data_IF_027983092746
#
_entry.id   IF_027983092746
#
_cell.length_a   1.000
_cell.length_b   1.000
_cell.length_c   1.000
_cell.angle_alpha   90.00
_cell.angle_beta   90.00
_cell.angle_gamma   90.00
#
_symmetry.space_group_name_H-M   'P 1'
#
loop_
_entity.id
_entity.type
_entity.pdbx_description
1 polymer ?
#
# COMPACT_ATOMS: atom_id res chain seq x y z
N UNK A 1 -19.59 10.78 -30.84
CA UNK A 1 -17.92 10.08 -31.36
C UNK A 1 -17.62 8.71 -31.64
N UNK A 2 -17.61 7.89 -32.68
CA UNK A 2 -17.21 6.19 -32.69
C UNK A 2 -16.50 5.63 -31.50
N UNK A 3 -17.28 4.97 -31.02
CA UNK A 3 -16.45 3.73 -30.38
C UNK A 3 -15.34 2.90 -30.57
N UNK A 4 -14.12 2.74 -30.07
CA UNK A 4 -12.97 2.09 -31.16
C UNK A 4 -13.46 0.56 -30.60
N UNK A 5 -12.98 -0.61 -31.31
CA UNK A 5 -13.00 -1.33 -31.15
C UNK A 5 -11.47 -2.33 -31.00
N UNK A 6 -10.86 -2.52 -29.72
CA UNK A 6 -9.70 -2.84 -29.76
C UNK A 6 -9.22 -4.47 -29.94
N UNK A 7 -8.46 -4.56 -30.90
CA UNK A 7 -8.02 -5.78 -30.96
C UNK A 7 -8.12 -7.08 -30.43
N UNK A 8 -8.87 -7.91 -30.52
CA UNK A 8 -9.28 -9.27 -29.55
C UNK A 8 -10.73 -8.76 -28.62
N UNK A 9 -11.14 -7.41 -28.65
CA UNK A 9 -12.12 -7.67 -27.63
C UNK A 9 -13.21 -7.99 -28.11
N UNK A 10 -14.41 -8.25 -27.09
CA UNK A 10 -15.19 -9.52 -27.12
C UNK A 10 -16.21 -8.47 -26.85
N UNK A 11 -17.72 -8.60 -27.47
CA UNK A 11 -18.52 -7.96 -27.07
C UNK A 11 -19.69 -8.36 -25.84
N UNK A 12 -19.76 -10.11 -26.51
CA UNK A 12 -20.38 -10.51 -25.35
C UNK A 12 -19.60 -10.77 -24.26
N UNK A 13 -20.34 -11.12 -23.13
CA UNK A 13 -19.76 -11.29 -21.89
C UNK A 13 -19.02 -12.73 -21.58
N UNK A 14 -20.38 -13.22 -22.10
CA UNK A 14 -20.01 -14.73 -21.92
C UNK A 14 -18.86 -15.31 -22.72
N UNK A 15 -19.30 -14.92 -24.12
CA UNK A 15 -17.89 -15.16 -24.97
C UNK A 15 -16.56 -14.61 -24.65
N UNK A 16 -16.32 -13.23 -23.66
CA UNK A 16 -15.18 -12.75 -23.12
C UNK A 16 -14.99 -13.62 -21.96
N UNK A 17 -15.88 -14.36 -21.37
CA UNK A 17 -15.10 -15.10 -19.92
C UNK A 17 -15.00 -16.65 -20.56
N UNK A 18 -15.14 -17.16 -21.43
CA UNK A 18 -14.98 -18.52 -22.24
C UNK A 18 -13.57 -18.41 -23.04
N UNK A 19 -13.52 -17.05 -23.20
CA UNK A 19 -12.17 -17.12 -24.03
C UNK A 19 -11.03 -16.77 -22.94
N UNK A 20 -11.25 -16.41 -21.94
CA UNK A 20 -10.25 -15.48 -21.23
C UNK A 20 -9.99 -16.30 -19.72
N UNK A 21 -10.83 -17.56 -19.79
CA UNK A 21 -11.18 -18.28 -18.47
C UNK A 21 -9.76 -18.98 -17.62
N UNK A 22 -9.11 -19.30 -18.76
CA UNK A 22 -7.81 -19.33 -17.89
C UNK A 22 -7.02 -17.99 -17.12
N UNK A 23 -7.11 -17.20 -17.75
CA UNK A 23 -6.31 -15.83 -17.16
C UNK A 23 -7.17 -15.51 -15.65
N UNK A 24 -8.39 -15.82 -15.92
CA UNK A 24 -9.41 -15.44 -14.91
C UNK A 24 -9.32 -16.36 -13.48
N UNK A 25 -9.38 -18.02 -13.50
CA UNK A 25 -8.73 -18.73 -13.16
C UNK A 25 -7.78 -18.34 -12.57
N UNK A 26 -6.26 -18.00 -13.22
CA UNK A 26 -5.16 -17.49 -12.77
C UNK A 26 -5.43 -16.56 -11.20
N UNK A 27 -5.86 -15.22 -11.89
CA UNK A 27 -6.72 -14.37 -11.16
C UNK A 27 -6.95 -14.61 -9.75
N UNK A 28 -8.29 -15.08 -10.17
CA UNK A 28 -9.08 -16.07 -8.85
C UNK A 28 -7.63 -16.99 -7.53
N UNK A 29 -6.70 -17.81 -8.69
CA UNK A 29 -5.68 -18.49 -7.87
C UNK A 29 -4.78 -17.52 -6.95
N UNK A 30 -4.62 -16.50 -7.49
CA UNK A 30 -3.61 -15.09 -6.32
C UNK A 30 -4.33 -14.66 -5.71
N UNK A 31 -5.83 -14.50 -5.55
CA UNK A 31 -6.19 -13.77 -4.73
C UNK A 31 -6.39 -14.89 -3.81
N UNK A 32 -7.18 -16.18 -3.69
CA UNK A 32 -7.38 -17.18 -3.06
C UNK A 32 -5.92 -17.62 -2.02
N UNK A 33 -4.82 -17.65 -2.61
CA UNK A 33 -3.39 -17.37 -2.40
C UNK A 33 -2.90 -16.48 -1.16
N UNK A 34 -3.60 -15.22 -1.71
CA UNK A 34 -3.30 -13.60 -0.94
C UNK A 34 -4.06 -14.14 0.04
N UNK A 35 -5.41 -15.03 0.40
CA UNK A 35 -6.19 -14.85 1.63
C UNK A 35 -5.86 -15.69 2.34
N UNK A 36 -5.66 -16.99 1.51
CA UNK A 36 -4.34 -18.21 2.01
C UNK A 36 -3.65 -17.64 3.08
N UNK A 37 -2.45 -16.70 2.62
CA UNK A 37 -1.40 -16.05 3.71
C UNK A 37 -1.53 -15.40 4.73
N UNK A 38 -2.90 -14.97 4.07
CA UNK A 38 -3.62 -13.71 5.51
C UNK A 38 -3.70 -14.79 6.79
N UNK A 39 -4.72 -16.14 6.25
CA UNK A 39 -5.20 -16.77 7.36
C UNK A 39 -4.05 -17.74 7.91
N UNK A 40 -2.79 -17.83 7.16
CA UNK A 40 -1.91 -18.21 8.22
C UNK A 40 -1.02 -17.29 8.98
N UNK A 41 -0.88 -16.31 8.74
CA UNK A 41 -0.40 -15.40 9.07
C UNK A 41 -1.40 -14.90 11.00
N UNK A 42 -2.17 -14.73 10.56
CA UNK A 42 -3.81 -14.85 11.78
C UNK A 42 -3.68 -16.04 13.00
N UNK A 43 -3.77 -17.39 11.98
CA UNK A 43 -3.56 -18.93 12.76
C UNK A 43 -1.72 -18.71 13.52
N UNK A 44 -0.77 -18.30 13.02
CA UNK A 44 0.36 -18.30 14.10
C UNK A 44 0.68 -17.15 14.92
N UNK A 45 0.28 -15.57 14.63
CA UNK A 45 -0.01 -14.35 15.33
C UNK A 45 -0.67 -14.12 15.36
N UNK A 46 -2.07 -14.38 16.23
CA UNK A 46 -3.29 -13.28 16.63
C UNK A 46 -3.32 -11.90 16.56
N UNK A 47 -1.75 -11.59 17.51
CA UNK A 47 -1.67 -9.97 17.73
C UNK A 47 -0.55 -9.20 16.54
N UNK A 48 -0.01 -9.95 15.88
CA UNK A 48 0.44 -9.46 14.43
C UNK A 48 -0.83 -8.53 13.56
N UNK A 49 -0.24 -7.24 12.89
CA UNK A 49 -1.01 -6.87 12.14
C UNK A 49 -1.34 -7.71 10.19
N UNK A 50 -1.65 -8.81 10.40
CA UNK A 50 -1.45 -9.94 9.59
C UNK A 50 -2.07 -9.87 8.03
N UNK A 51 -3.18 -8.57 8.18
CA UNK A 51 -3.81 -7.66 7.28
C UNK A 51 -2.53 -7.04 6.21
N UNK A 52 -1.53 -6.74 6.68
CA UNK A 52 -0.80 -6.26 6.08
C UNK A 52 0.21 -6.86 4.72
N UNK A 53 0.33 -8.08 5.14
CA UNK A 53 0.75 -9.10 4.22
C UNK A 53 -0.30 -9.67 2.76
N UNK A 54 -1.27 -9.41 2.83
CA UNK A 54 -2.60 -9.56 2.39
C UNK A 54 -2.63 -8.33 1.34
N UNK A 55 -2.34 -7.19 1.90
CA UNK A 55 -2.56 -6.16 1.24
C UNK A 55 -1.39 -5.78 0.47
N UNK A 56 0.10 -6.16 0.74
CA UNK A 56 0.98 -6.23 0.40
C UNK A 56 1.66 -6.76 -1.24
N UNK A 57 0.54 -8.08 -1.15
CA UNK A 57 0.36 -8.72 -2.10
C UNK A 57 -0.77 -8.63 -3.34
N UNK A 58 -1.79 -8.31 -2.52
CA UNK A 58 -2.70 -6.87 -3.90
C UNK A 58 -1.94 -6.08 -4.46
N UNK A 59 -1.48 -5.43 -3.63
CA UNK A 59 -0.13 -4.29 -4.18
C UNK A 59 0.98 -4.49 -5.60
N UNK A 60 0.92 -6.01 -5.09
CA UNK A 60 1.99 -7.18 -6.22
C UNK A 60 1.54 -6.93 -7.27
N UNK A 61 0.05 -7.33 -6.98
CA UNK A 61 -0.90 -8.19 -8.58
C UNK A 61 -1.33 -6.76 -9.19
N UNK A 62 -1.54 -5.65 -8.46
CA UNK A 62 -2.34 -4.59 -9.11
C UNK A 62 -0.78 -3.86 -10.09
N UNK A 63 0.30 -3.74 -9.77
CA UNK A 63 1.51 -3.01 -10.42
C UNK A 63 1.17 -3.83 -11.74
N UNK A 64 1.48 -5.60 -12.01
CA UNK A 64 1.78 -6.56 -12.26
C UNK A 64 0.35 -6.34 -13.96
N UNK A 65 -0.93 -6.11 -13.38
CA UNK A 65 -1.94 -5.77 -14.02
C UNK A 65 -1.85 -4.41 -14.85
N UNK A 66 -1.21 -3.39 -14.26
CA UNK A 66 -1.92 -2.35 -14.63
C UNK A 66 -0.41 -1.73 -15.70
N UNK A 67 0.89 -2.90 -15.24
CA UNK A 67 1.89 -2.58 -16.50
C UNK A 67 1.38 -3.57 -17.47
N UNK A 68 0.78 -4.60 -17.42
CA UNK A 68 -0.37 -4.85 -18.48
C UNK A 68 -1.33 -4.65 -19.50
N UNK A 69 -1.80 -3.91 -18.41
CA UNK A 69 -2.70 -2.73 -19.41
C UNK A 69 -1.72 -1.50 -19.75
N UNK A 70 -0.97 -1.26 -18.96
CA UNK A 70 -0.24 0.17 -20.04
C UNK A 70 0.54 -0.63 -21.25
N UNK A 71 1.33 -1.89 -21.27
CA UNK A 71 1.83 -2.20 -22.59
C UNK A 71 1.18 -3.07 -23.25
N UNK A 72 -0.28 -3.24 -23.22
CA UNK A 72 -0.93 -4.05 -24.27
C UNK A 72 -2.18 -3.24 -24.60
N UNK A 73 -2.49 -2.05 -23.82
CA UNK A 73 -4.19 -1.83 -24.04
C UNK A 73 -4.14 -0.13 -24.13
N UNK A 74 -3.32 0.52 -23.22
CA UNK A 74 -3.45 1.94 -23.13
C UNK A 74 -2.69 2.25 -24.46
N UNK A 75 -2.10 1.97 -25.62
CA UNK A 75 -2.41 2.65 -26.96
C UNK A 75 -3.45 2.31 -27.96
N UNK A 76 -4.27 1.42 -27.47
CA UNK A 76 -5.64 1.56 -28.44
C UNK A 76 -6.51 2.50 -28.33
N UNK A 77 -6.08 3.61 -27.79
CA UNK A 77 -6.96 5.23 -27.11
C UNK A 77 -6.34 6.20 -27.15
N UNK A 78 -6.35 6.75 -28.71
CA UNK A 78 -5.14 7.76 -29.03
C UNK A 78 -4.81 8.62 -27.36
N UNK A 79 -3.79 9.19 -27.14
CA UNK A 79 -2.94 9.63 -26.16
C UNK A 79 -2.92 9.24 -24.77
N UNK A 80 -3.55 7.78 -24.77
CA UNK A 80 -4.09 7.67 -23.33
C UNK A 80 -2.83 6.81 -22.69
N UNK A 81 -2.00 6.13 -23.83
CA UNK A 81 -0.69 5.61 -23.35
C UNK A 81 0.47 6.67 -23.23
N UNK A 82 0.06 8.08 -23.47
CA UNK A 82 1.16 8.90 -22.85
C UNK A 82 0.86 9.78 -21.99
N UNK A 83 -0.46 9.57 -21.33
CA UNK A 83 -1.16 9.92 -20.26
C UNK A 83 -0.60 8.98 -18.97
N UNK A 84 -1.47 7.61 -19.13
CA UNK A 84 -0.76 6.63 -18.57
C UNK A 84 0.36 6.93 -18.39
N UNK A 85 1.99 6.58 -18.99
CA UNK A 85 2.95 6.39 -18.76
C UNK A 85 3.24 7.73 -17.68
N UNK A 86 2.93 9.25 -18.05
CA UNK A 86 2.82 10.02 -16.98
C UNK A 86 3.16 9.98 -15.86
N UNK A 87 1.69 9.35 -15.22
CA UNK A 87 0.53 9.16 -13.76
C UNK A 87 2.30 7.88 -13.46
N UNK A 88 2.00 6.90 -13.99
CA UNK A 88 3.19 6.05 -13.76
C UNK A 88 4.46 6.54 -13.07
N UNK A 89 5.37 7.15 -14.35
CA UNK A 89 6.45 7.95 -13.88
C UNK A 89 6.59 9.02 -12.39
N UNK A 90 5.54 9.68 -12.47
CA UNK A 90 5.01 10.83 -11.66
C UNK A 90 4.82 10.04 -10.14
N UNK A 91 3.79 9.23 -10.33
CA UNK A 91 3.56 8.71 -9.01
C UNK A 91 4.34 7.67 -8.27
N UNK A 92 5.18 6.70 -9.14
CA UNK A 92 6.11 6.00 -9.06
C UNK A 92 7.30 6.47 -8.24
N UNK A 93 8.15 7.87 -8.64
CA UNK A 93 9.34 8.42 -8.41
C UNK A 93 8.83 9.18 -6.87
N UNK A 94 7.36 9.49 -6.87
CA UNK A 94 7.03 10.34 -5.44
C UNK A 94 6.77 9.09 -4.83
N UNK A 95 6.72 8.12 -5.10
CA UNK A 95 6.24 6.99 -3.78
C UNK A 95 8.01 6.55 -3.08
N UNK A 96 8.52 6.22 -4.15
CA UNK A 96 10.26 5.72 -3.84
C UNK A 96 11.33 6.75 -3.17
N UNK A 97 11.04 8.10 -3.50
CA UNK A 97 11.35 9.31 -2.82
C UNK A 97 10.97 9.41 -1.47
N UNK A 98 9.62 9.46 -0.83
CA UNK A 98 8.63 9.49 0.20
C UNK A 98 9.22 8.56 0.96
N UNK A 99 9.58 6.76 0.60
CA UNK A 99 9.66 6.07 0.86
C UNK A 99 10.88 5.95 1.56
N UNK A 100 12.00 6.47 0.56
CA UNK A 100 13.41 6.81 0.88
C UNK A 100 13.44 7.60 2.41
N UNK A 101 13.03 8.77 1.77
CA UNK A 101 13.07 9.66 2.67
C UNK A 101 12.86 9.40 4.35
N UNK A 102 11.68 8.59 4.06
CA UNK A 102 11.01 7.74 5.41
C UNK A 102 12.02 6.96 5.99
N UNK A 103 12.81 5.94 5.15
CA UNK A 103 13.66 5.06 5.76
C UNK A 103 14.88 5.69 6.11
N UNK A 104 15.68 6.61 5.45
CA UNK A 104 16.53 7.40 5.75
C UNK A 104 16.51 8.32 7.35
N UNK A 105 15.17 8.77 7.30
CA UNK A 105 15.21 9.24 8.58
C UNK A 105 14.80 8.36 9.94
N UNK A 106 14.40 7.36 9.42
CA UNK A 106 14.17 6.15 10.50
C UNK A 106 15.10 6.06 11.23
N UNK A 107 16.29 5.46 10.16
CA UNK A 107 17.52 5.14 10.22
C UNK A 107 18.48 6.01 10.95
N UNK A 108 18.33 7.38 11.07
CA UNK A 108 19.10 8.16 11.34
C UNK A 108 18.31 8.59 12.97
N UNK A 109 17.37 8.95 13.17
CA UNK A 109 16.46 9.36 14.18
C UNK A 109 15.92 8.22 15.09
N UNK A 110 16.15 6.98 14.25
CA UNK A 110 15.19 6.01 15.43
C UNK A 110 16.53 4.54 16.30
N UNK A 111 16.59 4.59 16.89
CA UNK A 111 18.09 3.23 17.48
C UNK A 111 16.77 2.14 17.13
N UNK A 112 15.81 1.87 17.19
CA UNK A 112 15.37 0.47 17.14
C UNK A 112 15.14 0.21 16.08
N UNK A 113 15.01 0.85 15.00
CA UNK A 113 14.55 0.90 14.10
C UNK A 113 15.69 0.57 12.89
N UNK A 114 16.69 1.40 13.21
CA UNK A 114 18.22 1.76 13.29
C UNK A 114 19.09 -0.13 13.42
N UNK A 115 19.09 -0.40 14.31
CA UNK A 115 19.39 -1.36 14.54
C UNK A 115 18.76 -3.01 13.97
N UNK A 116 17.15 -3.24 13.87
CA UNK A 116 16.31 -4.52 13.04
C UNK A 116 16.94 -3.30 11.67
N UNK A 117 16.92 -2.48 11.12
CA UNK A 117 17.89 -1.95 9.68
C UNK A 117 19.30 -2.59 9.50
N UNK A 118 20.11 -2.73 10.20
CA UNK A 118 21.45 -3.33 10.24
C UNK A 118 21.28 -4.98 9.74
N UNK A 119 20.67 -5.58 10.59
CA UNK A 119 20.22 -6.74 10.48
C UNK A 119 19.47 -7.04 8.97
N UNK A 120 18.30 -6.31 8.50
CA UNK A 120 17.50 -6.50 7.55
C UNK A 120 17.83 -5.42 6.43
N UNK A 121 18.94 -4.95 6.09
CA UNK A 121 18.88 -4.06 4.63
C UNK A 121 18.49 -4.57 3.74
N UNK A 122 18.90 -5.92 3.56
CA UNK A 122 18.59 -6.57 2.12
C UNK A 122 17.19 -6.89 1.79
N UNK A 123 16.25 -6.97 3.36
CA UNK A 123 15.32 -7.25 2.74
C UNK A 123 14.42 -5.50 3.12
N UNK A 124 14.61 -4.99 3.44
CA UNK A 124 14.11 -3.43 3.58
C UNK A 124 14.58 -2.78 2.22
N UNK A 125 15.53 -3.09 1.33
CA UNK A 125 15.70 -2.60 0.24
C UNK A 125 15.06 -2.82 -0.88
N UNK A 126 14.91 -4.40 -0.48
CA UNK A 126 13.69 -4.86 -1.67
C UNK A 126 12.30 -4.23 -1.57
N UNK A 127 11.53 -3.98 -0.04
CA UNK A 127 10.14 -3.88 -0.22
C UNK A 127 10.16 -2.19 -0.77
N UNK A 128 11.14 -1.16 -0.26
CA UNK A 128 11.55 -0.20 -0.67
C UNK A 128 11.52 0.02 -2.11
N UNK A 129 11.91 -0.56 -2.77
CA UNK A 129 11.64 -0.83 -4.40
C UNK A 129 10.05 -0.99 -4.90
N UNK A 130 9.46 -1.98 -3.77
CA UNK A 130 8.09 -2.39 -4.19
C UNK A 130 7.16 -1.16 -3.59
N UNK A 131 7.45 -0.98 -2.95
CA UNK A 131 6.91 0.64 -2.54
C UNK A 131 6.84 1.85 -2.86
N UNK A 132 7.37 1.99 -4.42
CA UNK A 132 7.55 2.37 -5.44
C UNK A 132 5.86 2.42 -6.14
N UNK A 133 5.43 1.64 -6.37
CA UNK A 133 4.17 0.83 -6.44
C UNK A 133 2.74 1.29 -5.56
N UNK A 134 3.48 1.29 -4.12
CA UNK A 134 2.29 1.89 -3.13
C UNK A 134 2.84 2.10 -1.80
N UNK A 135 3.38 3.76 -1.38
CA UNK A 135 4.22 3.86 0.15
C UNK A 135 3.76 2.79 1.37
N UNK A 136 2.23 1.94 0.93
CA UNK A 136 1.86 1.15 2.28
C UNK A 136 2.49 0.02 2.01
N UNK A 137 3.28 -0.23 1.44
CA UNK A 137 3.93 -1.87 1.25
C UNK A 137 5.30 -1.57 2.39
N UNK A 138 5.79 -0.16 2.60
CA UNK A 138 6.34 -0.06 4.05
C UNK A 138 6.07 -0.52 5.10
N UNK A 139 4.54 -0.88 5.50
CA UNK A 139 4.11 -1.23 6.74
C UNK A 139 4.38 -2.50 7.21
N UNK A 140 4.64 -3.75 6.14
CA UNK A 140 5.04 -4.86 6.31
C UNK A 140 6.29 -4.68 7.13
N UNK A 141 7.04 -3.88 7.18
CA UNK A 141 8.60 -3.92 8.10
C UNK A 141 7.97 -3.90 9.51
N UNK A 142 6.53 -3.54 9.59
CA UNK A 142 6.27 -3.35 11.21
C UNK A 142 5.00 -4.40 11.51
N UNK A 143 4.63 -5.18 10.63
CA UNK A 143 3.66 -5.92 10.23
C UNK A 143 3.66 -6.65 11.68
N UNK A 144 4.35 -7.22 12.04
CA UNK A 144 4.56 -8.88 12.72
C UNK A 144 3.53 -10.10 12.13
N UNK A 145 3.71 -10.04 11.07
CA UNK A 145 3.50 -11.02 10.31
C UNK A 145 3.64 -12.44 10.59
N UNK A 146 2.34 -13.36 11.29
CA UNK A 146 3.06 -14.47 11.96
C UNK A 146 3.75 -14.74 13.13
N UNK A 147 4.20 -13.76 13.30
CA UNK A 147 5.52 -13.58 14.37
C UNK A 147 6.85 -13.42 14.49
N UNK A 148 7.46 -12.94 12.72
CA UNK A 148 8.41 -13.25 12.19
C UNK A 148 9.33 -11.93 12.70
N UNK A 149 10.28 -12.02 13.18
CA UNK A 149 11.50 -11.02 13.51
C UNK A 149 12.06 -10.10 12.34
N UNK A 150 11.99 -10.67 11.05
CA UNK A 150 12.22 -9.70 9.91
C UNK A 150 11.39 -8.55 9.94
N UNK A 151 9.96 -8.54 10.35
CA UNK A 151 8.82 -8.51 9.75
C UNK A 151 8.18 -7.49 11.35
N UNK A 152 9.43 -7.52 12.39
CA UNK A 152 9.36 -6.56 13.87
C UNK A 152 9.60 -5.42 13.98
N UNK A 153 9.52 -4.30 12.76
CA UNK A 153 10.98 -2.92 12.84
C UNK A 153 9.76 -2.42 13.51
N UNK A 154 10.45 -1.33 14.51
CA UNK A 154 9.54 -0.31 15.57
C UNK A 154 9.70 1.05 14.86
N UNK A 155 8.82 1.42 14.23
CA UNK A 155 8.74 3.02 13.63
C UNK A 155 8.46 3.48 14.91
N UNK A 156 8.83 5.11 14.58
CA UNK A 156 8.43 5.66 15.69
C UNK A 156 7.33 6.17 14.95
N UNK A 157 6.45 7.39 15.65
CA UNK A 157 4.85 7.92 15.33
C UNK A 157 5.15 8.88 14.40
N UNK A 158 6.11 9.46 14.17
CA UNK A 158 6.57 10.37 13.11
C UNK A 158 6.61 9.52 11.77
N UNK A 159 7.47 8.43 11.66
CA UNK A 159 7.25 7.51 10.87
C UNK A 159 5.79 6.85 10.57
N UNK A 160 5.39 6.25 11.47
CA UNK A 160 4.11 5.14 11.21
C UNK A 160 3.14 6.40 10.23
N UNK A 161 2.96 8.03 10.81
CA UNK A 161 2.31 9.24 10.21
C UNK A 161 2.62 9.43 8.86
N UNK A 162 3.60 9.72 8.80
CA UNK A 162 4.50 9.54 7.57
C UNK A 162 3.97 8.68 6.00
N UNK A 163 4.05 7.38 6.49
CA UNK A 163 3.69 5.83 5.48
C UNK A 163 1.98 6.71 5.78
N UNK A 164 1.55 6.50 6.26
CA UNK A 164 -0.10 6.78 6.67
C UNK A 164 -0.74 8.26 5.11
N UNK A 165 0.41 9.32 5.55
CA UNK A 165 0.09 10.56 4.87
C UNK A 165 0.66 10.09 3.57
N UNK A 166 1.67 9.46 3.28
CA UNK A 166 2.22 8.84 1.98
C UNK A 166 1.06 8.21 1.73
N UNK A 167 0.18 7.15 1.67
CA UNK A 167 -0.95 6.61 1.14
C UNK A 167 -2.22 7.74 1.57
N UNK A 168 -2.11 8.44 1.47
CA UNK A 168 -3.16 9.66 1.07
C UNK A 168 -2.74 10.24 -0.27
N UNK A 169 -1.33 10.15 -0.10
CA UNK A 169 -0.58 11.23 -1.69
C UNK A 169 -0.97 10.11 -2.44
N UNK A 170 -0.56 8.46 -2.40
CA UNK A 170 -0.88 7.72 -3.50
C UNK A 170 -1.71 7.76 -4.06
N UNK A 171 -3.47 7.85 -3.29
CA UNK A 171 -4.63 7.88 -3.84
C UNK A 171 -5.04 8.97 -4.41
N UNK A 172 -4.18 10.13 -4.28
CA UNK A 172 -4.62 11.67 -5.04
C UNK A 172 -3.84 11.35 -6.50
N UNK A 173 -2.33 10.19 -6.65
CA UNK A 173 -1.84 10.86 -7.67
C UNK A 173 -1.45 9.32 -8.26
N UNK A 174 -1.99 8.68 -7.77
CA UNK A 174 -1.83 7.05 -8.46
C UNK A 174 -3.27 6.43 -8.87
N UNK A 175 -3.74 5.80 -7.77
CA UNK A 175 -4.97 5.30 -7.59
C UNK A 175 -6.57 6.17 -8.68
N UNK A 176 -6.67 7.61 -7.73
CA UNK A 176 -7.80 8.21 -8.29
C UNK A 176 -6.74 8.10 -10.05
N UNK A 177 -6.11 8.56 -10.42
CA UNK A 177 -5.53 8.85 -11.75
C UNK A 177 -5.79 7.30 -12.79
N UNK A 178 -5.14 6.70 -11.88
CA UNK A 178 -5.34 5.26 -12.48
C UNK A 178 -6.67 4.86 -12.85
N UNK A 179 -7.64 5.19 -11.83
CA UNK A 179 -8.92 4.80 -11.95
C UNK A 179 -9.43 5.51 -13.17
N UNK A 180 -9.29 7.00 -13.17
CA UNK A 180 -9.95 7.58 -14.19
C UNK A 180 -9.43 7.21 -15.82
N UNK A 181 -8.24 6.96 -15.74
CA UNK A 181 -7.71 6.23 -17.04
C UNK A 181 -7.92 5.18 -17.57
N UNK A 182 -8.76 4.19 -16.41
CA UNK A 182 -9.46 2.91 -17.61
C UNK A 182 -10.60 3.05 -17.15
N UNK A 183 -11.46 4.00 -16.66
CA UNK A 183 -12.84 4.88 -17.04
C UNK A 183 -13.16 5.42 -18.38
N UNK A 184 -11.87 6.48 -18.65
CA UNK A 184 -11.53 6.85 -20.43
C UNK A 184 -11.34 5.91 -20.98
N UNK A 185 -10.34 4.62 -20.79
CA UNK A 185 -10.34 3.47 -21.47
C UNK A 185 -11.96 3.05 -21.97
N UNK A 186 -12.72 2.56 -20.87
CA UNK A 186 -14.42 1.66 -21.39
C UNK A 186 -14.95 3.03 -21.94
N UNK A 187 -14.95 3.81 -21.82
CA UNK A 187 -16.20 4.95 -22.21
C UNK A 187 -15.39 5.06 -23.72
N UNK A 188 -14.38 5.14 -24.16
CA UNK A 188 -13.32 4.86 -25.28
C UNK A 188 -13.96 4.18 -26.58
N UNK A 189 -14.07 2.96 -25.23
CA UNK A 189 -13.32 1.33 -26.17
C UNK A 189 -15.15 0.88 -26.32
N UNK A 190 -15.41 -0.28 -27.44
CA UNK A 190 -16.34 -1.20 -27.13
C UNK A 190 -15.77 -2.81 -27.08
N UNK A 191 -16.61 -3.37 -26.05
CA UNK A 191 -16.08 -4.87 -26.32
C UNK A 191 -15.34 -4.87 -24.96
N UNK A 192 -15.01 -5.89 -24.48
CA UNK A 192 -14.34 -6.79 -23.06
C UNK A 192 -13.06 -6.89 -23.59
N UNK A 193 -12.14 -6.12 -22.59
CA UNK A 193 -10.25 -6.38 -23.07
C UNK A 193 -10.07 -7.21 -21.30
N UNK A 194 -9.42 -8.18 -21.19
CA UNK A 194 -8.50 -9.13 -19.76
C UNK A 194 -8.16 -7.86 -19.05
N UNK A 195 -7.19 -7.26 -19.68
CA UNK A 195 -6.47 -6.32 -19.23
C UNK A 195 -6.91 -5.20 -18.05
N UNK A 196 -7.67 -4.20 -19.19
CA UNK A 196 -8.48 -3.32 -18.86
C UNK A 196 -9.32 -3.56 -17.74
N UNK A 197 -9.87 -4.84 -18.09
CA UNK A 197 -11.00 -5.15 -17.34
C UNK A 197 -10.61 -5.85 -15.77
N UNK A 198 -9.44 -6.34 -15.86
CA UNK A 198 -8.70 -7.57 -14.59
C UNK A 198 -8.08 -5.83 -13.34
N UNK A 199 -7.33 -4.86 -14.18
CA UNK A 199 -7.04 -3.53 -13.34
C UNK A 199 -7.90 -2.91 -12.82
N UNK A 200 -9.58 -3.28 -13.25
CA UNK A 200 -10.71 -2.29 -13.08
C UNK A 200 -10.76 -2.65 -11.70
N UNK A 201 -11.08 -3.94 -11.78
CA UNK A 201 -11.37 -4.90 -10.32
C UNK A 201 -10.28 -4.14 -9.76
N UNK A 202 -8.63 -4.54 -9.74
CA UNK A 202 -7.99 -4.65 -8.64
C UNK A 202 -8.30 -3.02 -7.85
N UNK A 203 -8.41 -2.20 -8.68
CA UNK A 203 -7.96 -0.74 -8.47
C UNK A 203 -9.33 -0.26 -7.58
N UNK A 204 -10.14 -1.07 -7.83
CA UNK A 204 -11.60 -0.32 -6.88
C UNK A 204 -11.17 -1.56 -5.71
N UNK A 205 -11.18 -2.36 -5.72
CA UNK A 205 -10.79 -3.25 -4.47
C UNK A 205 -9.96 -2.84 -3.62
N UNK A 206 -8.92 -2.07 -4.47
CA UNK A 206 -7.49 -1.63 -3.32
C UNK A 206 -7.83 -0.30 -2.96
N UNK A 207 -8.52 0.34 -3.68
CA UNK A 207 -9.18 1.95 -3.23
C UNK A 207 -9.91 1.95 -2.12
N UNK A 208 -10.87 1.01 -2.00
CA UNK A 208 -11.49 0.45 -0.83
C UNK A 208 -10.79 -0.25 0.88
N UNK A 209 -9.84 -0.92 0.34
CA UNK A 209 -9.03 -1.87 1.37
C UNK A 209 -8.22 -0.31 1.59
N UNK A 210 -7.81 0.68 1.04
CA UNK A 210 -6.65 1.72 1.71
C UNK A 210 -7.91 2.43 2.02
N UNK A 211 -8.66 2.76 1.76
CA UNK A 211 -10.04 3.76 2.37
C UNK A 211 -10.27 3.24 3.98
N UNK A 212 -9.97 2.14 4.10
CA UNK A 212 -10.66 1.31 5.77
C UNK A 212 -9.20 1.25 5.85
N UNK A 213 -8.21 0.99 5.79
CA UNK A 213 -6.91 0.85 6.06
C UNK A 213 -6.37 2.75 6.98
N UNK A 214 -7.07 3.58 6.05
CA UNK A 214 -6.52 4.57 6.43
C UNK A 214 -7.60 5.33 7.61
N UNK A 215 -8.74 4.65 7.62
CA UNK A 215 -9.72 5.03 9.11
C UNK A 215 -8.98 4.30 9.96
N UNK A 216 -8.70 2.83 10.05
CA UNK A 216 -8.03 2.12 10.87
C UNK A 216 -6.47 2.95 10.95
N UNK A 217 -5.88 3.38 10.50
CA UNK A 217 -4.25 3.94 10.97
C UNK A 217 -4.48 5.47 11.58
N UNK A 218 -5.89 5.98 11.27
CA UNK A 218 -6.11 6.92 12.15
C UNK A 218 -6.70 7.35 13.58
N UNK A 219 -7.53 6.50 13.72
CA UNK A 219 -7.53 5.47 15.54
C UNK A 219 -6.98 4.98 16.24
N UNK A 220 -5.22 4.41 15.35
CA UNK A 220 -4.34 3.56 16.09
C UNK A 220 -3.37 4.98 16.21
N UNK A 221 -2.86 5.32 15.53
CA UNK A 221 -2.03 6.83 16.02
C UNK A 221 -2.67 8.07 16.80
N UNK A 222 -4.16 7.89 16.64
CA UNK A 222 -4.34 8.54 17.77
C UNK A 222 -4.34 8.13 19.46
N UNK A 223 -4.56 7.21 19.28
CA UNK A 223 -4.35 6.17 20.92
C UNK A 223 -2.78 6.04 21.24
N UNK A 224 -1.80 6.33 20.27
CA UNK A 224 -0.59 6.46 20.61
C UNK A 224 -0.18 7.73 20.98
N UNK A 225 -0.46 8.30 20.21
CA UNK A 225 -0.52 9.79 20.76
C UNK A 225 -0.79 10.15 21.77
N UNK A 226 -2.57 9.75 22.37
CA UNK A 226 -3.19 10.07 23.58
C UNK A 226 -2.02 9.03 24.67
N UNK A 227 -1.35 8.29 24.79
CA UNK A 227 -0.83 7.40 25.60
C UNK A 227 0.10 7.93 25.82
N UNK A 228 1.34 7.90 24.74
CA UNK A 228 2.66 8.98 24.77
C UNK A 228 2.43 10.44 25.88
N UNK A 229 1.55 11.14 25.63
CA UNK A 229 1.05 12.37 26.14
C UNK A 229 0.57 12.10 27.59
N UNK A 230 -0.32 11.32 27.92
CA UNK A 230 -0.42 11.06 29.34
C UNK A 230 1.27 10.27 30.11
N UNK A 231 1.96 9.31 29.37
CA UNK A 231 2.86 9.22 30.05
C UNK A 231 3.95 10.53 30.18
N UNK A 232 4.24 11.21 29.33
CA UNK A 232 4.80 12.79 29.81
C UNK A 232 4.00 13.30 30.66
N UNK A 233 2.68 13.55 30.92
CA UNK A 233 2.65 14.26 31.39
C UNK A 233 2.69 13.43 32.98
N UNK A 234 2.33 12.18 33.20
CA UNK A 234 2.88 11.66 34.35
C UNK A 234 4.12 11.81 34.89
N UNK A 235 5.31 11.57 34.11
CA UNK A 235 6.39 11.92 34.60
C UNK A 235 6.71 12.93 34.59
N UNK A 236 6.13 14.53 34.61
CA UNK A 236 6.63 15.69 34.48
C UNK A 236 6.09 15.71 36.02
N UNK A 237 4.73 15.63 35.83
CA UNK A 237 3.91 15.35 37.27
C UNK A 237 4.83 15.04 38.46
N UNK A 238 5.79 13.70 38.50
CA UNK A 238 6.23 12.64 39.66
C UNK A 238 7.76 13.78 39.31
N UNK A 239 8.45 14.26 38.60
CA UNK A 239 9.08 14.85 38.57
C UNK A 239 9.19 16.77 39.31
N UNK A 240 8.05 16.98 39.38
CA UNK A 240 7.53 17.96 40.03
C UNK A 240 7.11 17.61 41.73
N UNK A 241 6.91 16.88 41.49
CA UNK A 241 6.39 16.44 43.09
C UNK A 241 7.92 15.80 43.98
N UNK A 242 8.95 15.27 42.88
CA UNK A 242 9.68 15.12 43.84
C UNK A 242 11.00 16.32 44.00
N UNK A 243 10.78 16.90 42.97
CA UNK A 243 11.59 18.51 42.93
C UNK A 243 11.17 18.90 44.21
N UNK A 244 9.83 19.48 44.57
CA UNK A 244 8.85 20.19 45.58
C UNK A 244 9.39 19.15 46.84
N UNK A 245 9.57 17.97 46.87
CA UNK A 245 9.77 17.09 48.67
C UNK A 245 11.56 17.90 48.67
N UNK A 246 12.25 18.19 47.79
CA UNK A 246 14.23 18.59 47.66
C UNK A 246 13.83 19.80 48.38
N UNK A 247 12.72 20.99 47.91
CA UNK A 247 13.06 22.07 48.48
C UNK A 247 12.08 22.70 49.12
N UNK A 248 11.34 21.88 49.60
CA UNK A 248 10.02 21.75 50.54
C UNK A 248 10.22 21.88 51.93
N UNK A 249 11.32 21.01 52.37
CA UNK A 249 11.84 20.73 53.66
C UNK A 249 12.15 21.77 54.42
N UNK A 250 11.51 22.38 55.97
CA UNK A 250 11.77 23.13 56.45
C UNK A 250 12.88 23.04 57.05
#
# INVERSE_FOLDING_TARGET
>A
MAKIVPIGAEEDFIVFAKKNYIVLSVVGSLVAFAILVYLIGRCRNRKGNNFVMFNFLLICYDIAFDLAFFIKNANDVPGLYRLTLIILIASGSLNLLMSFAIIVHQKIYNPAFSNWFSENHRFAALITVFSAANIQALKIFSSNYGGMNILQAKYSTIGKRAIAWGGVLNLAFQDIPQLVILVIYWTKTEGYMIFPFISLIFNVVILFIDFFGRIFDAIIIKNDDDGTTRRLNDRSSESTYQYSMRVGAP
#
